data_IF_893600301126
#
_entry.id   IF_893600301126
#
_cell.length_a   1.000
_cell.length_b   1.000
_cell.length_c   1.000
_cell.angle_alpha   90.00
_cell.angle_beta   90.00
_cell.angle_gamma   90.00
#
_symmetry.space_group_name_H-M   'P 1'
#
loop_
_entity.id
_entity.type
_entity.pdbx_description
1 polymer ?
#
# COMPACT_ATOMS: atom_id res chain seq x y z
N UNK A 1 19.56 4.41 6.32
CA UNK A 1 18.36 4.79 7.43
C UNK A 1 17.37 4.70 7.30
N UNK A 2 16.51 4.00 6.64
CA UNK A 2 15.69 4.58 5.46
C UNK A 2 14.24 2.85 5.07
N UNK A 3 14.89 2.12 5.92
CA UNK A 3 13.89 0.73 5.32
C UNK A 3 12.90 -0.19 6.52
N UNK A 4 12.38 0.90 7.17
CA UNK A 4 11.28 0.33 8.29
C UNK A 4 10.08 0.90 8.28
N UNK A 5 9.67 1.97 7.59
CA UNK A 5 8.24 2.79 7.76
C UNK A 5 7.29 1.90 6.75
N UNK A 6 7.52 1.21 5.80
CA UNK A 6 6.54 0.51 4.61
C UNK A 6 6.43 -0.85 5.61
N UNK A 7 6.80 -1.43 6.52
CA UNK A 7 6.55 -2.59 6.87
C UNK A 7 6.07 -2.43 8.33
N UNK A 8 5.71 -1.58 8.66
CA UNK A 8 5.02 -1.57 9.91
C UNK A 8 3.26 -1.27 10.09
N UNK A 9 3.71 -0.68 8.45
CA UNK A 9 1.92 -0.75 8.04
C UNK A 9 1.25 -1.90 7.82
N UNK A 10 1.80 -2.71 6.86
CA UNK A 10 1.50 -3.76 6.37
C UNK A 10 1.09 -4.65 7.72
N UNK A 11 1.88 -4.68 8.72
CA UNK A 11 1.65 -5.12 9.79
C UNK A 11 0.27 -4.83 10.61
N UNK A 12 0.01 -3.49 10.25
CA UNK A 12 -0.70 -3.06 11.62
C UNK A 12 -2.55 -3.44 10.72
N UNK A 13 -2.48 -3.87 9.48
CA UNK A 13 -3.46 -4.09 8.76
C UNK A 13 -4.00 -5.50 8.52
N UNK A 14 -2.77 -6.46 9.01
CA UNK A 14 -3.18 -7.65 10.01
C UNK A 14 -3.95 -7.09 11.17
N UNK A 15 -5.31 -8.00 11.18
CA UNK A 15 -5.62 -8.63 12.59
C UNK A 15 -5.53 -8.52 13.54
N UNK A 16 -5.67 -7.83 14.54
CA UNK A 16 -5.12 -7.71 15.85
C UNK A 16 -4.79 -8.85 16.48
N UNK A 17 -3.16 -9.49 16.51
CA UNK A 17 -2.80 -10.93 16.76
C UNK A 17 -2.40 -11.78 15.77
N UNK A 18 -2.51 -11.38 14.36
CA UNK A 18 -1.81 -12.10 13.70
C UNK A 18 -0.54 -11.95 13.11
N UNK A 19 0.06 -10.81 13.36
CA UNK A 19 1.34 -9.64 12.56
C UNK A 19 1.98 -11.03 13.27
N UNK A 20 3.39 -10.75 11.93
CA UNK A 20 4.62 -12.07 12.17
C UNK A 20 5.81 -11.10 12.95
N UNK A 21 5.88 -12.28 14.11
CA UNK A 21 6.77 -12.10 14.95
C UNK A 21 8.15 -11.94 14.47
N UNK A 22 8.63 -12.58 13.46
CA UNK A 22 9.87 -13.56 13.45
C UNK A 22 10.12 -12.89 11.34
N UNK A 23 11.62 -12.71 10.99
CA UNK A 23 11.94 -12.55 9.72
C UNK A 23 11.09 -13.73 9.09
N UNK A 24 11.40 -14.76 8.93
CA UNK A 24 10.33 -16.02 8.10
C UNK A 24 9.03 -15.70 8.26
N UNK A 25 8.43 -15.57 9.06
CA UNK A 25 6.83 -14.76 8.96
C UNK A 25 6.75 -13.51 8.52
N UNK A 26 7.84 -12.76 8.59
CA UNK A 26 7.05 -11.25 7.38
C UNK A 26 7.79 -11.58 6.06
N UNK A 27 8.65 -12.38 5.90
CA UNK A 27 8.31 -13.03 4.21
C UNK A 27 7.64 -14.04 3.55
N UNK A 28 7.18 -14.53 4.83
CA UNK A 28 5.47 -15.10 4.20
C UNK A 28 4.15 -14.40 3.90
N UNK A 29 4.27 -13.31 4.61
CA UNK A 29 3.38 -11.95 4.70
C UNK A 29 3.44 -11.51 3.43
N UNK A 30 5.00 -11.05 3.14
CA UNK A 30 5.20 -10.65 1.78
C UNK A 30 5.22 -11.41 0.99
N UNK A 31 4.98 -12.44 0.40
CA UNK A 31 4.23 -13.56 -0.94
C UNK A 31 3.53 -13.46 -0.41
N UNK A 32 2.50 -13.67 0.46
CA UNK A 32 1.00 -13.36 0.51
C UNK A 32 0.57 -12.17 -0.57
N UNK A 33 1.08 -10.92 0.33
CA UNK A 33 0.71 -9.88 -0.56
C UNK A 33 0.65 -9.61 -1.51
N UNK A 34 2.19 -9.67 -2.26
CA UNK A 34 2.81 -9.90 -3.63
C UNK A 34 1.76 -10.57 -4.40
N UNK A 35 1.59 -11.61 -4.27
CA UNK A 35 0.58 -13.01 -4.49
C UNK A 35 -1.10 -12.52 -5.08
N UNK A 36 -1.24 -11.82 -3.96
CA UNK A 36 -2.36 -11.31 -3.70
C UNK A 36 -2.29 -9.87 -4.83
N UNK A 37 -1.66 -9.27 -4.99
CA UNK A 37 -1.16 -7.71 -6.27
C UNK A 37 -1.46 -8.52 -7.54
N UNK A 38 -1.19 -9.31 -7.38
CA UNK A 38 -0.97 -10.24 -8.87
C UNK A 38 -2.40 -10.57 -9.32
N UNK A 39 -2.91 -11.36 -7.98
CA UNK A 39 -4.36 -12.38 -8.01
C UNK A 39 -4.96 -11.22 -8.44
N UNK A 40 -5.44 -9.96 -7.80
CA UNK A 40 -6.39 -8.64 -7.73
C UNK A 40 -6.06 -8.27 -9.01
N UNK A 41 -4.85 -7.89 -9.38
CA UNK A 41 -4.32 -6.81 -10.51
C UNK A 41 -4.62 -7.51 -11.69
N UNK A 42 -5.04 -9.02 -11.80
CA UNK A 42 -5.15 -9.81 -13.08
C UNK A 42 -6.72 -9.89 -12.95
N UNK A 43 -7.39 -9.97 -12.22
CA UNK A 43 -8.46 -11.06 -12.60
C UNK A 43 -9.49 -9.89 -11.33
N UNK A 44 -8.96 -9.00 -10.80
CA UNK A 44 -10.03 -8.08 -10.24
C UNK A 44 -10.55 -8.78 -8.95
N UNK A 45 -11.07 -8.20 -7.70
CA UNK A 45 -11.58 -8.73 -6.46
C UNK A 45 -12.47 -9.79 -6.47
N UNK A 46 -13.56 -9.48 -7.14
CA UNK A 46 -14.38 -10.06 -7.63
C UNK A 46 -14.23 -11.81 -8.02
N UNK A 47 -13.79 -11.92 -8.90
CA UNK A 47 -13.58 -12.81 -9.56
C UNK A 47 -11.96 -13.81 -8.87
N UNK A 48 -11.06 -13.17 -8.48
CA UNK A 48 -9.98 -13.51 -7.31
C UNK A 48 -10.52 -14.67 -6.08
N UNK A 49 -9.54 -15.58 -5.71
CA UNK A 49 -9.80 -16.09 -4.85
C UNK A 49 -8.54 -16.65 -3.92
N UNK A 50 -8.92 -17.13 -2.64
CA UNK A 50 -7.71 -16.71 -1.45
C UNK A 50 -6.85 -18.29 -2.16
N UNK A 51 -7.41 -19.57 -2.86
CA UNK A 51 -6.83 -20.42 -3.04
C UNK A 51 -5.90 -19.93 -4.32
N UNK A 52 -6.58 -19.20 -5.17
CA UNK A 52 -5.56 -18.43 -6.66
C UNK A 52 -4.32 -18.18 -5.70
N UNK A 53 -4.19 -16.78 -4.42
CA UNK A 53 -3.27 -15.93 -3.75
C UNK A 53 -2.98 -17.24 -3.42
N UNK A 54 -2.78 -18.25 -2.82
CA UNK A 54 -1.89 -19.12 -1.99
C UNK A 54 -1.11 -19.74 -2.73
N UNK A 55 -1.66 -20.29 -4.37
CA UNK A 55 -0.77 -21.17 -5.14
C UNK A 55 -0.28 -20.65 -6.07
N UNK A 56 -0.17 -18.84 -6.08
CA UNK A 56 0.60 -17.96 -6.41
C UNK A 56 2.17 -17.86 -5.34
N UNK A 57 1.40 -17.59 -4.30
CA UNK A 57 1.97 -17.14 -3.33
C UNK A 57 3.32 -18.71 -3.26
N UNK A 58 2.85 -19.58 -3.32
CA UNK A 58 3.12 -20.95 -2.83
C UNK A 58 3.63 -21.54 -1.42
N UNK A 59 2.00 -21.16 -0.61
CA UNK A 59 1.66 -21.50 0.93
C UNK A 59 0.71 -22.33 0.56
N UNK A 60 0.74 -22.98 1.86
CA UNK A 60 -0.62 -24.03 2.14
C UNK A 60 -1.69 -22.62 2.45
N UNK A 61 -2.94 -23.39 2.19
CA UNK A 61 -3.98 -22.14 3.09
C UNK A 61 -4.17 -22.08 4.41
N UNK A 62 -3.53 -22.91 4.95
CA UNK A 62 -3.84 -23.12 6.46
C UNK A 62 -2.87 -21.98 6.95
N UNK A 63 -1.22 -21.76 5.88
CA UNK A 63 -0.92 -20.23 6.47
C UNK A 63 -1.60 -19.23 6.26
N UNK A 64 -2.14 -18.88 4.96
CA UNK A 64 -2.64 -18.12 5.26
C UNK A 64 -3.30 -17.55 6.21
N UNK A 65 -4.32 -18.47 6.30
CA UNK A 65 -5.65 -17.90 7.50
C UNK A 65 -4.70 -17.71 9.12
N UNK A 66 -3.39 -18.17 9.05
CA UNK A 66 -2.92 -17.34 10.02
C UNK A 66 -2.71 -16.18 10.03
N UNK A 67 -2.39 -15.45 8.63
CA UNK A 67 -2.43 -13.73 8.77
C UNK A 67 -3.49 -12.77 8.33
N UNK A 68 -4.65 -14.03 7.49
CA UNK A 68 -5.71 -13.19 7.34
C UNK A 68 -6.81 -13.94 7.35
N UNK A 69 -8.04 -13.49 7.81
CA UNK A 69 -9.75 -14.43 8.19
C UNK A 69 -10.24 -14.32 6.92
N UNK A 70 -9.50 -13.50 5.42
CA UNK A 70 -11.20 -13.30 4.75
C UNK A 70 -10.39 -12.84 3.43
N UNK A 71 -10.83 -12.81 2.12
CA UNK A 71 -10.48 -12.04 1.38
C UNK A 71 -10.44 -10.75 0.75
N UNK A 72 -11.22 -9.99 1.95
CA UNK A 72 -11.17 -8.40 2.07
C UNK A 72 -10.45 -8.31 3.01
N UNK A 73 -10.05 -9.15 4.22
CA UNK A 73 -9.31 -8.45 4.87
C UNK A 73 -7.68 -8.70 4.19
N UNK A 74 -7.09 -9.55 3.42
CA UNK A 74 -5.87 -9.44 2.56
C UNK A 74 -6.00 -8.65 1.65
N UNK A 75 -6.82 -7.78 1.11
CA UNK A 75 -7.50 -6.68 -0.07
C UNK A 75 -7.30 -5.75 1.03
N UNK A 76 -7.74 -5.10 2.01
CA UNK A 76 -7.82 -4.09 2.68
C UNK A 76 -5.64 -4.21 3.39
N UNK A 77 -5.17 -5.29 3.71
CA UNK A 77 -4.38 -5.15 4.16
C UNK A 77 -2.88 -4.75 2.69
N UNK A 78 -3.54 -5.19 1.46
CA UNK A 78 -2.95 -5.04 0.24
C UNK A 78 -2.71 -3.05 0.03
N UNK A 79 -4.14 -2.68 -0.02
CA UNK A 79 -4.43 -1.13 -0.35
C UNK A 79 -3.29 -0.22 0.54
N UNK A 80 -3.51 -0.87 1.87
CA UNK A 80 -2.38 -0.26 3.08
C UNK A 80 -0.94 0.00 2.50
N UNK A 81 -0.71 -1.48 2.28
CA UNK A 81 0.45 -1.59 1.46
C UNK A 81 0.76 -0.88 0.56
N UNK A 82 0.33 -0.57 -0.29
CA UNK A 82 0.20 0.28 -1.64
C UNK A 82 0.24 1.93 -1.39
N UNK A 83 -0.63 2.33 -0.45
CA UNK A 83 -0.54 3.28 -0.07
C UNK A 83 0.27 4.04 0.48
N UNK A 84 1.15 2.95 1.52
CA UNK A 84 2.57 2.84 1.83
C UNK A 84 4.05 3.60 0.70
N UNK A 85 3.94 2.46 0.02
CA UNK A 85 4.44 2.31 -1.07
C UNK A 85 4.41 3.69 -2.44
N UNK A 86 3.37 4.11 -1.75
CA UNK A 86 2.79 5.38 -2.68
C UNK A 86 3.47 6.50 -2.05
N UNK A 87 3.43 6.91 -1.03
CA UNK A 87 3.98 7.75 0.12
C UNK A 87 5.29 7.76 0.39
N UNK A 88 6.26 6.46 0.26
CA UNK A 88 7.22 6.54 0.33
C UNK A 88 8.10 6.78 -0.43
N UNK A 89 7.42 6.56 -1.55
CA UNK A 89 8.31 7.29 -3.33
C UNK A 89 8.23 8.90 -3.57
N UNK A 90 6.72 9.28 -2.77
CA UNK A 90 6.49 10.49 -3.35
C UNK A 90 7.32 11.26 -1.95
N UNK A 91 6.57 10.91 -0.75
CA UNK A 91 7.58 11.51 0.05
C UNK A 91 8.90 12.43 0.26
N UNK A 92 10.03 11.81 -0.73
CA UNK A 92 11.66 11.96 -0.59
C UNK A 92 11.17 13.76 -1.63
N UNK A 93 10.41 13.28 -2.48
CA UNK A 93 10.30 14.67 -3.44
C UNK A 93 10.18 16.32 -3.34
N UNK A 94 9.21 16.33 -1.35
CA UNK A 94 9.29 17.44 -1.04
C UNK A 94 10.63 18.15 0.04
N UNK A 95 11.69 17.54 -0.05
CA UNK A 95 12.75 17.54 1.26
C UNK A 95 13.64 18.41 0.59
N UNK A 96 13.60 18.68 -0.96
CA UNK A 96 14.58 19.26 -1.57
C UNK A 96 14.02 20.10 -2.16
N UNK A 97 12.80 20.51 -2.40
CA UNK A 97 11.83 21.43 -2.53
C UNK A 97 12.44 23.22 -2.63
N UNK A 98 12.39 23.76 -3.18
CA UNK A 98 13.20 25.08 -3.16
C UNK A 98 11.73 26.14 -2.31
N UNK A 99 10.56 25.70 -2.46
CA UNK A 99 9.45 26.20 -2.18
C UNK A 99 8.07 25.18 -2.61
N UNK A 100 6.61 25.57 -1.87
CA UNK A 100 5.49 24.97 -1.98
C UNK A 100 5.10 24.53 -3.19
N UNK A 101 5.52 25.55 -4.75
CA UNK A 101 4.61 25.15 -5.70
C UNK A 101 6.13 23.72 -6.44
N UNK A 102 7.64 24.29 -6.05
CA UNK A 102 8.16 23.22 -6.72
C UNK A 102 8.30 22.43 -5.98
N UNK A 103 7.40 21.66 -4.44
CA UNK A 103 7.28 21.37 -4.10
C UNK A 103 6.55 19.64 -4.39
N UNK A 104 5.34 20.69 -4.83
CA UNK A 104 3.83 20.06 -5.67
C UNK A 104 4.45 19.22 -6.78
N UNK A 105 5.17 20.30 -7.52
CA UNK A 105 5.52 20.11 -9.34
C UNK A 105 6.30 18.56 -8.68
N UNK A 106 7.13 18.73 -8.27
CA UNK A 106 8.41 17.10 -7.83
C UNK A 106 7.35 15.91 -7.54
N UNK A 107 6.73 16.17 -6.42
CA UNK A 107 5.54 15.34 -5.65
C UNK A 107 5.06 14.40 -7.05
N UNK A 108 4.13 15.46 -7.95
CA UNK A 108 3.07 15.15 -9.09
C UNK A 108 4.04 14.38 -10.17
N UNK A 109 5.36 14.24 -10.28
CA UNK A 109 6.16 14.07 -11.16
C UNK A 109 6.83 12.70 -10.78
N UNK A 110 6.79 12.51 -9.44
CA UNK A 110 7.27 11.47 -8.40
C UNK A 110 6.17 10.23 -8.92
N UNK A 111 4.80 10.96 -8.51
CA UNK A 111 3.80 10.22 -8.71
C UNK A 111 3.07 9.63 -9.91
N UNK A 112 3.79 10.31 -10.91
CA UNK A 112 3.45 9.69 -12.69
C UNK A 112 3.97 8.77 -12.71
N UNK A 113 5.32 9.35 -12.32
CA UNK A 113 6.75 8.04 -12.41
C UNK A 113 6.02 6.81 -11.96
N UNK A 114 5.66 6.57 -10.79
CA UNK A 114 5.41 5.65 -9.84
C UNK A 114 4.09 4.83 -10.50
N UNK A 115 3.39 5.64 -10.89
CA UNK A 115 2.05 5.39 -11.52
C UNK A 115 1.88 4.39 -13.01
N UNK A 116 2.94 4.52 -13.91
CA UNK A 116 3.59 4.55 -14.98
C UNK A 116 4.36 3.06 -15.06
N UNK A 117 4.72 2.53 -13.71
CA UNK A 117 5.47 1.54 -13.07
C UNK A 117 4.88 0.46 -12.96
N UNK A 118 3.67 1.10 -12.08
CA UNK A 118 2.73 0.19 -11.43
C UNK A 118 1.06 0.07 -11.31
N UNK A 119 0.50 0.08 -12.84
CA UNK A 119 -0.74 0.13 -13.67
C UNK A 119 -1.72 -0.35 -12.49
N UNK A 120 -0.94 -1.62 -12.14
CA UNK A 120 -1.89 -2.47 -11.34
C UNK A 120 -2.65 -2.12 -10.24
N UNK A 121 -1.46 -1.32 -9.56
CA UNK A 121 -1.77 -0.41 -8.03
C UNK A 121 -3.07 0.15 -8.06
N UNK A 122 -3.38 1.11 -9.69
CA UNK A 122 -4.40 1.86 -9.35
C UNK A 122 -5.82 1.35 -9.73
N UNK A 123 -5.98 0.12 -10.81
CA UNK A 123 -6.96 -0.42 -10.39
C UNK A 123 -7.25 -1.02 -9.35
N UNK A 124 -6.62 -1.87 -8.46
CA UNK A 124 -6.84 -1.98 -6.81
C UNK A 124 -7.25 -1.21 -5.95
N UNK A 125 -6.67 0.14 -6.44
CA UNK A 125 -7.24 0.90 -5.43
C UNK A 125 -8.30 1.42 -6.12
N UNK A 126 -8.83 1.43 -7.40
CA UNK A 126 -10.09 2.15 -7.96
C UNK A 126 -11.25 1.04 -7.31
N UNK A 127 -10.77 -0.55 -7.17
CA UNK A 127 -11.86 -1.06 -6.69
C UNK A 127 -12.09 -1.11 -5.47
N UNK A 128 -11.33 -0.23 -4.91
CA UNK A 128 -11.25 0.09 -3.12
C UNK A 128 -12.69 0.52 -2.96
N UNK A 129 -13.00 1.44 -3.60
CA UNK A 129 -13.85 2.83 -3.30
C UNK A 129 -15.23 1.56 -3.07
N UNK A 130 -15.24 0.58 -3.91
CA UNK A 130 -16.41 -0.47 -4.07
C UNK A 130 -16.79 -1.68 -2.80
N UNK A 131 -15.33 -1.94 -2.76
CA UNK A 131 -15.05 -3.28 -1.63
C UNK A 131 -14.64 -3.13 -0.49
N UNK A 132 -14.18 -1.63 -0.09
CA UNK A 132 -13.53 -1.08 1.13
C UNK A 132 -13.84 0.36 1.07
N UNK A 133 -14.96 0.99 1.14
CA UNK A 133 -14.91 2.29 1.06
C UNK A 133 -13.72 3.30 2.42
N UNK A 134 -13.64 2.71 3.27
CA UNK A 134 -13.23 3.16 4.30
C UNK A 134 -11.58 3.25 4.02
N UNK A 135 -10.98 2.15 3.59
CA UNK A 135 -9.63 1.64 3.21
C UNK A 135 -9.00 2.45 2.13
N UNK A 136 -9.94 2.88 1.07
CA UNK A 136 -10.07 3.95 -0.03
C UNK A 136 -10.11 5.24 0.32
N UNK A 137 -10.76 5.34 1.41
CA UNK A 137 -10.94 7.11 1.67
C UNK A 137 -9.57 7.35 2.42
N UNK A 138 -9.47 6.97 3.37
CA UNK A 138 -8.07 6.11 3.81
C UNK A 138 -6.44 6.23 3.40
N UNK A 139 -6.46 6.11 2.30
CA UNK A 139 -5.75 6.02 1.06
C UNK A 139 -5.74 7.23 0.46
N UNK A 140 -6.47 8.06 0.29
CA UNK A 140 -6.57 9.54 -0.26
C UNK A 140 -6.62 10.20 0.67
N UNK A 141 -6.82 10.18 2.47
CA UNK A 141 -6.63 10.70 3.16
C UNK A 141 -5.04 11.50 3.36
N UNK A 142 -4.31 10.27 3.40
CA UNK A 142 -3.03 9.89 3.92
C UNK A 142 -2.44 10.68 2.87
N UNK A 143 -2.64 10.26 1.36
CA UNK A 143 -2.15 11.06 0.31
C UNK A 143 -2.40 13.43 0.18
N UNK A 144 -3.50 13.20 0.93
CA UNK A 144 -3.58 14.98 0.77
C UNK A 144 -3.48 15.46 1.90
N UNK A 145 -2.57 14.97 3.24
CA UNK A 145 -2.30 14.89 4.45
C UNK A 145 -0.27 15.48 4.08
N UNK A 146 0.61 15.13 3.44
CA UNK A 146 1.24 15.36 2.69
C UNK A 146 0.91 16.69 1.80
N UNK A 147 0.19 17.21 1.63
CA UNK A 147 -0.34 18.67 0.98
C UNK A 147 -0.28 19.44 2.35
N UNK A 148 -1.12 19.49 3.17
CA UNK A 148 -1.05 20.21 4.33
C UNK A 148 0.32 20.49 5.00
N UNK A 149 1.11 19.36 5.16
CA UNK A 149 2.25 19.98 5.68
C UNK A 149 3.38 20.59 4.89
N UNK A 150 3.13 20.66 3.68
CA UNK A 150 4.02 22.13 2.52
C UNK A 150 3.60 23.23 2.96
N UNK A 151 2.28 22.81 3.32
CA UNK A 151 1.68 24.70 3.18
C UNK A 151 2.45 25.19 4.63
N UNK A 152 2.59 24.17 5.67
CA UNK A 152 3.19 24.55 6.89
C UNK A 152 5.08 24.83 7.06
N UNK A 153 5.88 24.94 5.60
CA UNK A 153 6.86 25.92 5.33
C UNK A 153 6.77 27.22 5.87
N UNK A 154 7.79 27.68 6.82
CA UNK A 154 7.57 29.47 7.09
C UNK A 154 8.43 29.76 5.62
N UNK A 155 7.79 30.62 5.31
CA UNK A 155 8.11 31.34 4.36
C UNK A 155 9.19 32.46 5.17
N UNK A 156 10.66 31.66 4.38
CA UNK A 156 12.01 32.63 4.88
C UNK A 156 11.77 34.16 4.08
N UNK A 157 11.25 35.20 5.05
CA UNK A 157 11.66 36.62 4.21
C UNK A 157 13.01 37.14 4.37
#
# INVERSE_FOLDING_TARGET
MGARVGQDLAVSAASDGKAPRTARGERTLRKILDAARDEFGERGFAESSIVGITQRAGVALGTFYTYFDSKESVFQALVSDMSAQVRDHVGPAFKDATDALDGERRALESFLQFARKHRDVYRIIDEAEFVEPKVYREHYETTATHRRAADRCPRQG
#
